data_IF_483977316066
#
_entry.id   IF_483977316066
#
_cell.length_a   1.000
_cell.length_b   1.000
_cell.length_c   1.000
_cell.angle_alpha   90.00
_cell.angle_beta   90.00
_cell.angle_gamma   90.00
#
_symmetry.space_group_name_H-M   'P 1'
#
loop_
_entity.id
_entity.type
_entity.pdbx_description
1 polymer ?
#
# COMPACT_ATOMS: atom_id res chain seq x y z
N UNK A 1 54.37 -30.72 -9.29
CA UNK A 1 53.75 -30.29 -7.99
C UNK A 1 52.56 -29.36 -8.33
N UNK A 2 51.25 -29.89 -7.68
CA UNK A 2 50.21 -29.25 -8.21
C UNK A 2 49.67 -28.35 -7.28
N UNK A 3 49.43 -27.02 -7.61
CA UNK A 3 48.47 -26.22 -7.04
C UNK A 3 46.68 -26.46 -7.53
N UNK A 4 46.30 -27.21 -6.48
CA UNK A 4 44.42 -26.95 -6.26
C UNK A 4 43.87 -26.21 -6.08
N UNK A 5 43.20 -25.32 -7.21
CA UNK A 5 42.53 -24.27 -6.92
C UNK A 5 41.18 -24.61 -6.04
N UNK A 6 41.01 -23.54 -5.22
CA UNK A 6 40.01 -23.37 -4.17
C UNK A 6 39.09 -22.37 -4.91
N UNK A 7 38.04 -22.90 -5.70
CA UNK A 7 37.11 -22.70 -6.31
C UNK A 7 35.59 -22.74 -4.92
N UNK A 8 35.70 -21.65 -4.32
CA UNK A 8 34.79 -21.01 -3.28
C UNK A 8 33.83 -20.54 -3.77
N UNK A 9 32.79 -20.94 -4.08
CA UNK A 9 31.39 -20.51 -3.24
C UNK A 9 30.75 -19.09 -3.00
N UNK A 10 30.49 -18.97 -4.26
CA UNK A 10 29.82 -17.71 -4.32
C UNK A 10 28.10 -17.75 -4.75
N UNK A 11 27.57 -18.70 -3.77
CA UNK A 11 26.20 -18.62 -4.02
C UNK A 11 25.92 -18.52 -2.54
N UNK A 12 25.55 -17.14 -2.29
CA UNK A 12 24.37 -17.31 -1.69
C UNK A 12 23.58 -15.67 -0.91
N UNK A 13 22.16 -15.62 -0.95
CA UNK A 13 21.77 -14.18 -0.54
C UNK A 13 21.27 -13.75 -1.31
N UNK A 14 20.51 -13.90 -2.47
CA UNK A 14 19.22 -13.65 -3.19
C UNK A 14 17.46 -14.15 -3.09
N UNK A 15 17.47 -14.01 -1.39
CA UNK A 15 16.73 -14.35 -1.21
C UNK A 15 15.70 -13.33 -0.20
N UNK A 16 15.61 -12.47 -0.24
CA UNK A 16 15.14 -11.58 0.89
C UNK A 16 14.63 -10.28 0.69
N UNK A 17 14.58 -9.86 -0.35
CA UNK A 17 13.80 -8.46 -0.70
C UNK A 17 12.97 -8.02 -1.27
N UNK A 18 11.97 -9.34 -1.18
CA UNK A 18 10.35 -9.07 -2.26
C UNK A 18 9.45 -8.31 -1.44
N UNK A 19 9.32 -8.72 -0.09
CA UNK A 19 8.52 -7.28 0.84
C UNK A 19 8.72 -5.96 0.75
N UNK A 20 9.72 -5.59 1.11
CA UNK A 20 10.56 -4.44 0.94
C UNK A 20 10.30 -3.74 -0.56
N UNK A 21 10.76 -4.62 -1.76
CA UNK A 21 10.59 -3.91 -2.78
C UNK A 21 8.87 -3.69 -3.65
N UNK A 22 7.75 -4.55 -2.76
CA UNK A 22 6.28 -4.12 -3.42
C UNK A 22 5.89 -2.67 -2.80
N UNK A 23 5.92 -2.19 -1.47
CA UNK A 23 5.71 -1.21 -0.77
C UNK A 23 6.07 -0.13 -1.51
N UNK A 24 7.53 -0.09 -1.88
CA UNK A 24 9.12 0.75 -2.64
C UNK A 24 8.10 1.65 -4.08
N UNK A 25 7.42 0.42 -5.06
CA UNK A 25 6.56 1.16 -5.99
C UNK A 25 5.80 1.74 -5.64
N UNK A 26 4.73 1.01 -4.81
CA UNK A 26 3.56 2.38 -4.33
C UNK A 26 4.21 3.83 -4.11
N UNK A 27 4.93 3.72 -3.41
CA UNK A 27 5.78 5.16 -2.78
C UNK A 27 6.01 6.23 -3.74
N UNK A 28 6.69 5.12 -5.27
CA UNK A 28 7.01 6.15 -6.05
C UNK A 28 6.11 6.34 -6.83
N UNK A 29 4.98 5.62 -6.92
CA UNK A 29 3.97 6.18 -7.64
C UNK A 29 3.23 7.02 -7.10
N UNK A 30 3.08 6.98 -6.14
CA UNK A 30 2.34 7.95 -4.74
C UNK A 30 3.41 9.73 -5.14
N UNK A 31 4.63 9.53 -4.87
CA UNK A 31 5.43 10.56 -4.73
C UNK A 31 5.41 11.49 -6.55
N UNK A 32 5.61 10.98 -7.75
CA UNK A 32 5.37 11.17 -8.98
C UNK A 32 4.03 12.08 -9.18
N UNK A 33 3.01 11.48 -8.41
CA UNK A 33 1.67 12.00 -8.69
C UNK A 33 1.37 13.27 -7.92
N UNK A 34 1.56 13.14 -6.69
CA UNK A 34 1.71 14.22 -5.79
C UNK A 34 2.48 15.17 -6.16
N UNK A 35 3.79 15.07 -7.09
CA UNK A 35 4.24 16.25 -7.38
C UNK A 35 3.79 16.79 -8.62
N UNK A 36 3.28 15.90 -9.75
CA UNK A 36 2.33 16.09 -11.14
C UNK A 36 1.22 16.76 -10.72
N UNK A 37 0.52 16.50 -9.37
CA UNK A 37 -0.85 17.32 -9.24
C UNK A 37 -0.42 18.88 -8.39
N UNK A 38 0.36 18.97 -7.78
CA UNK A 38 1.69 20.24 -7.24
C UNK A 38 1.44 21.22 -8.61
N UNK A 39 2.02 20.56 -9.52
CA UNK A 39 2.75 21.46 -10.62
C UNK A 39 1.89 21.77 -11.49
N UNK A 40 0.47 20.89 -11.86
CA UNK A 40 -0.60 21.52 -12.19
C UNK A 40 -1.50 22.36 -11.90
N UNK A 41 -1.50 22.45 -10.19
CA UNK A 41 -2.40 23.34 -9.33
C UNK A 41 -1.54 24.73 -9.32
N UNK A 42 -0.25 24.83 -9.73
CA UNK A 42 0.37 25.81 -9.50
C UNK A 42 0.29 26.37 -10.81
N UNK A 43 0.61 26.09 -12.10
CA UNK A 43 0.33 26.35 -13.01
C UNK A 43 -1.46 27.27 -13.24
N UNK A 44 -2.25 26.30 -12.91
CA UNK A 44 -3.77 26.60 -12.21
C UNK A 44 -3.69 27.79 -12.08
N UNK A 45 -3.17 28.08 -11.19
CA UNK A 45 -2.95 29.52 -9.93
C UNK A 45 -2.40 30.81 -10.45
N UNK A 46 -1.31 30.41 -11.51
CA UNK A 46 -0.54 31.24 -12.15
C UNK A 46 -1.49 31.79 -13.20
N UNK A 47 -2.12 30.75 -14.22
CA UNK A 47 -2.77 30.87 -15.20
C UNK A 47 -4.09 31.91 -14.80
N UNK A 48 -4.82 31.49 -14.18
CA UNK A 48 -5.65 32.12 -13.69
C UNK A 48 -5.51 33.47 -13.50
N UNK A 49 -4.64 34.05 -12.41
CA UNK A 49 -4.10 35.40 -12.08
C UNK A 49 -3.95 36.11 -13.39
N UNK A 50 -3.30 35.62 -14.57
CA UNK A 50 -3.47 36.38 -16.11
C UNK A 50 -4.65 36.59 -16.29
N UNK A 51 -5.88 36.27 -15.78
CA UNK A 51 -7.21 36.40 -16.84
C UNK A 51 -8.37 37.33 -16.36
N UNK A 52 -8.24 38.13 -16.71
CA UNK A 52 -9.28 39.53 -16.17
C UNK A 52 -10.30 39.31 -16.07
N UNK A 53 -11.48 38.55 -16.88
CA UNK A 53 -12.82 37.94 -17.48
C UNK A 53 -13.30 36.83 -16.03
N UNK A 54 -14.11 37.07 -15.89
CA UNK A 54 -14.86 36.09 -15.03
C UNK A 54 -15.49 34.92 -15.70
N UNK A 55 -15.55 34.92 -16.80
CA UNK A 55 -16.07 33.77 -17.36
C UNK A 55 -14.82 33.30 -17.86
N UNK A 56 -13.72 33.31 -18.42
CA UNK A 56 -12.56 32.93 -18.73
C UNK A 56 -11.61 32.29 -17.69
N UNK A 57 -12.42 32.72 -15.64
CA UNK A 57 -11.74 32.51 -15.24
C UNK A 57 -12.35 31.14 -14.50
N UNK A 58 -13.68 31.26 -14.72
CA UNK A 58 -14.25 29.86 -14.69
C UNK A 58 -14.29 28.81 -16.01
N UNK A 59 -13.79 29.04 -17.03
CA UNK A 59 -13.29 27.65 -17.89
C UNK A 59 -12.14 27.55 -17.32
N UNK A 60 -11.19 28.22 -17.19
CA UNK A 60 -9.42 27.94 -16.68
C UNK A 60 -10.15 26.97 -15.19
N UNK A 61 -10.91 27.34 -14.76
CA UNK A 61 -11.35 26.57 -13.44
C UNK A 61 -11.81 24.95 -13.92
N UNK A 62 -12.25 24.94 -14.52
CA UNK A 62 -12.33 23.54 -15.55
C UNK A 62 -11.91 23.00 -15.81
N UNK A 63 -10.83 23.86 -16.92
CA UNK A 63 -9.92 23.12 -17.44
C UNK A 63 -9.09 22.54 -16.62
N UNK A 64 -8.61 23.00 -15.39
CA UNK A 64 -7.77 22.29 -14.15
C UNK A 64 -8.06 21.39 -13.53
N UNK A 65 -9.42 21.54 -13.32
CA UNK A 65 -10.23 20.30 -12.64
C UNK A 65 -10.06 19.30 -13.50
N UNK A 66 -10.41 19.72 -14.84
CA UNK A 66 -10.14 18.16 -16.02
C UNK A 66 -9.10 17.33 -15.72
N UNK A 67 -7.94 17.93 -16.03
CA UNK A 67 -6.23 17.89 -15.89
C UNK A 67 -6.13 17.21 -14.45
N UNK A 68 -6.01 17.28 -13.24
CA UNK A 68 -6.31 17.03 -11.89
C UNK A 68 -6.96 15.74 -12.35
N UNK A 69 -8.47 15.51 -12.93
CA UNK A 69 -9.05 14.30 -12.98
C UNK A 69 -8.26 13.32 -13.52
N UNK A 70 -7.62 13.44 -14.53
CA UNK A 70 -6.76 12.80 -15.50
C UNK A 70 -6.03 12.56 -15.07
N UNK A 71 -5.17 13.20 -14.24
CA UNK A 71 -3.77 12.65 -13.12
C UNK A 71 -4.56 11.62 -12.34
N UNK A 72 -5.37 11.62 -11.86
CA UNK A 72 -5.78 10.80 -10.73
C UNK A 72 -6.49 9.56 -11.08
N UNK A 73 -7.28 9.42 -12.68
CA UNK A 73 -7.32 8.57 -12.91
C UNK A 73 -5.86 7.98 -13.67
N UNK A 74 -4.86 8.55 -14.47
CA UNK A 74 -3.44 8.18 -14.53
C UNK A 74 -2.89 7.22 -13.10
N UNK A 75 -2.91 7.89 -12.22
CA UNK A 75 -2.55 7.05 -11.08
C UNK A 75 -3.02 6.16 -10.70
N UNK A 76 -4.37 6.08 -10.24
CA UNK A 76 -5.21 4.92 -10.39
C UNK A 76 -4.71 3.89 -11.33
N UNK A 77 -4.76 3.98 -12.36
CA UNK A 77 -4.68 2.75 -13.29
C UNK A 77 -2.82 2.54 -12.85
N UNK A 78 -2.00 3.09 -12.60
CA UNK A 78 -0.79 2.42 -12.34
C UNK A 78 -0.72 1.97 -10.92
N UNK A 79 -2.14 2.36 -10.03
CA UNK A 79 -1.24 1.32 -8.71
C UNK A 79 -2.27 -0.29 -9.04
N UNK A 80 -3.29 0.12 -10.12
CA UNK A 80 -3.49 -1.04 -10.50
C UNK A 80 -2.84 -2.24 -11.09
N UNK A 81 -2.09 -1.81 -11.74
CA UNK A 81 -1.09 -2.51 -12.99
C UNK A 81 -0.48 -3.16 -11.57
N UNK A 82 0.25 -2.56 -10.79
CA UNK A 82 1.23 -2.48 -9.70
C UNK A 82 0.70 -3.34 -8.59
N UNK A 83 -0.81 -3.41 -8.10
CA UNK A 83 -1.11 -4.21 -7.43
C UNK A 83 -1.47 -5.83 -8.30
N UNK A 84 -1.85 -5.65 -9.58
CA UNK A 84 -1.95 -6.74 -10.34
C UNK A 84 -0.88 -7.49 -10.46
N UNK A 85 1.07 -6.94 -10.86
CA UNK A 85 2.15 -7.48 -10.10
C UNK A 85 2.52 -8.10 -9.25
N UNK A 86 2.05 -7.65 -7.71
CA UNK A 86 2.37 -8.14 -7.11
C UNK A 86 1.40 -9.37 -6.59
N UNK A 87 0.50 -9.18 -7.29
CA UNK A 87 -0.60 -10.25 -7.03
C UNK A 87 -0.08 -12.00 -7.61
N UNK A 88 0.10 -11.71 -8.40
CA UNK A 88 0.75 -12.29 -10.03
C UNK A 88 2.32 -13.28 -9.83
N UNK A 89 3.06 -12.48 -8.52
CA UNK A 89 3.85 -12.67 -8.54
C UNK A 89 4.27 -13.44 -6.76
N UNK A 90 3.10 -13.06 -6.17
CA UNK A 90 2.42 -13.43 -4.82
C UNK A 90 2.15 -14.56 -4.95
N UNK A 91 1.64 -15.32 -6.14
CA UNK A 91 0.98 -16.98 -6.28
C UNK A 91 1.83 -18.09 -6.61
N UNK A 92 2.90 -17.52 -6.07
CA UNK A 92 4.42 -18.76 -6.43
C UNK A 92 4.59 -19.53 -5.38
N UNK A 93 4.19 -19.02 -3.75
CA UNK A 93 4.72 -19.27 -2.55
C UNK A 93 3.78 -19.06 -1.54
N UNK A 94 2.44 -19.36 -1.39
CA UNK A 94 1.50 -19.54 -0.14
C UNK A 94 1.79 -21.20 0.59
N UNK A 95 2.69 -21.23 1.89
CA UNK A 95 2.63 -21.70 2.59
C UNK A 95 1.79 -20.87 3.74
N UNK A 96 0.47 -20.99 3.97
CA UNK A 96 -0.48 -20.40 5.02
C UNK A 96 0.64 -20.73 6.11
N UNK A 97 1.01 -19.35 6.78
CA UNK A 97 1.29 -19.55 7.84
C UNK A 97 0.39 -20.40 9.15
N UNK A 98 0.83 -21.04 9.66
CA UNK A 98 -0.09 -21.99 11.00
C UNK A 98 -1.25 -20.79 11.22
N UNK A 99 -2.64 -20.73 11.28
CA UNK A 99 -3.25 -20.19 12.15
C UNK A 99 -2.03 -20.37 14.06
N UNK A 100 -2.01 -19.24 14.40
CA UNK A 100 -1.09 -19.47 15.71
C UNK A 100 -2.17 -19.98 16.90
N UNK A 101 -2.04 -21.27 17.29
CA UNK A 101 -2.41 -21.04 18.31
C UNK A 101 -2.48 -20.24 19.50
N UNK A 102 -3.10 -19.38 19.99
CA UNK A 102 -3.03 -18.58 21.15
C UNK A 102 -2.92 -19.09 22.29
N UNK A 103 -2.56 -20.13 22.35
CA UNK A 103 -1.98 -20.80 23.96
C UNK A 103 -0.90 -19.55 24.61
N UNK A 104 -1.24 -18.93 25.30
CA UNK A 104 -0.17 -17.65 26.32
C UNK A 104 0.59 -18.50 26.90
N UNK A 105 1.44 -19.03 25.97
CA UNK A 105 2.87 -19.44 26.24
C UNK A 105 3.81 -18.37 26.70
N UNK A 106 4.41 -18.03 27.50
CA UNK A 106 5.55 -16.92 28.29
C UNK A 106 6.85 -16.98 26.87
N UNK A 107 6.26 -15.77 26.51
CA UNK A 107 7.15 -15.26 25.74
C UNK A 107 6.55 -15.10 23.84
N UNK A 108 5.05 -15.32 23.91
CA UNK A 108 4.05 -15.26 22.98
C UNK A 108 3.76 -13.90 22.92
N UNK A 109 3.37 -13.07 21.47
CA UNK A 109 2.96 -11.59 21.25
C UNK A 109 2.38 -11.80 19.92
N UNK A 110 1.36 -10.70 19.50
CA UNK A 110 0.58 -10.60 18.43
C UNK A 110 0.96 -9.59 17.78
N UNK A 111 1.39 -9.11 16.52
CA UNK A 111 2.39 -8.06 15.95
C UNK A 111 1.50 -7.03 16.22
N UNK A 112 2.12 -5.56 16.69
CA UNK A 112 2.11 -4.36 17.03
C UNK A 112 2.34 -3.54 16.23
N UNK A 113 1.02 -2.13 15.26
CA UNK A 113 1.64 -1.34 14.59
C UNK A 113 2.44 -0.03 15.64
N UNK A 114 3.44 0.92 15.36
CA UNK A 114 3.61 1.56 16.00
C UNK A 114 2.70 2.35 16.45
N UNK A 115 2.58 2.81 17.33
CA UNK A 115 1.15 3.59 17.69
C UNK A 115 -0.21 3.06 18.00
N UNK A 116 -0.22 1.77 17.77
CA UNK A 116 -1.07 0.71 17.93
C UNK A 116 -2.16 1.17 16.30
N UNK A 117 -3.43 -0.06 16.85
CA UNK A 117 -4.35 -0.09 15.56
C UNK A 117 -4.81 1.53 15.53
N UNK A 118 -5.13 2.50 16.08
CA UNK A 118 -5.54 3.69 15.80
C UNK A 118 -4.63 4.26 14.87
N UNK A 119 -3.38 4.64 15.35
CA UNK A 119 -2.43 4.78 14.42
C UNK A 119 -2.36 4.43 12.93
N UNK A 120 -2.62 2.70 12.53
CA UNK A 120 -2.54 2.20 11.54
C UNK A 120 -3.81 2.58 10.87
N UNK A 121 -4.89 2.12 11.01
CA UNK A 121 -5.80 3.04 10.73
C UNK A 121 -6.38 4.32 10.01
N UNK A 122 -5.52 5.13 11.35
CA UNK A 122 -5.42 6.88 10.31
C UNK A 122 -4.45 6.98 9.20
N UNK A 123 -3.19 6.08 9.59
CA UNK A 123 -2.19 5.88 8.21
C UNK A 123 -2.85 5.31 6.60
N UNK A 124 -3.79 4.11 6.74
CA UNK A 124 -4.64 3.78 5.80
C UNK A 124 -5.71 5.16 5.59
N UNK A 125 -6.40 5.70 6.17
CA UNK A 125 -7.24 6.87 5.75
C UNK A 125 -6.70 8.06 5.30
N UNK A 126 -5.00 8.38 5.61
CA UNK A 126 -4.44 9.30 4.83
C UNK A 126 -3.70 9.20 3.65
N UNK A 127 -3.41 7.58 3.61
CA UNK A 127 -3.16 7.00 1.64
C UNK A 127 -4.55 6.77 1.47
N UNK A 128 -5.66 6.62 1.61
CA UNK A 128 -6.88 6.52 1.11
C UNK A 128 -7.24 7.27 -0.29
N UNK A 129 -7.53 6.60 -1.37
CA UNK A 129 -7.72 7.85 -2.90
C UNK A 129 -9.46 7.36 -2.92
N UNK A 130 -10.06 7.97 -1.87
CA UNK A 130 -11.48 8.27 -2.23
C UNK A 130 -12.51 8.60 -3.74
N UNK A 131 -11.58 9.08 -4.13
CA UNK A 131 -12.28 9.42 -5.49
C UNK A 131 -12.10 8.18 -6.46
N UNK A 132 -10.84 7.49 -6.16
CA UNK A 132 -11.22 6.45 -6.99
C UNK A 132 -11.99 5.31 -7.05
N UNK A 133 -13.23 5.40 -5.59
CA UNK A 133 -13.87 4.66 -4.89
C UNK A 133 -15.20 4.66 -5.79
N UNK A 134 -15.73 3.46 -6.46
CA UNK A 134 -17.23 3.67 -7.02
C UNK A 134 -18.62 3.43 -5.73
N UNK A 135 -19.31 4.27 -5.86
CA UNK A 135 -20.58 3.86 -5.03
C UNK A 135 -20.62 4.70 -4.22
N UNK A 136 -21.88 4.75 -3.17
CA UNK A 136 -22.09 5.91 -2.18
C UNK A 136 -22.13 4.77 -0.98
N UNK A 137 -22.54 5.80 0.30
CA UNK A 137 -22.43 5.13 1.48
C UNK A 137 -21.36 4.07 2.25
N UNK A 138 -21.96 3.33 2.99
CA UNK A 138 -21.55 2.39 3.75
C UNK A 138 -20.44 1.42 3.11
N UNK A 139 -19.05 1.81 2.69
CA UNK A 139 -17.84 0.06 2.10
C UNK A 139 -17.39 -0.26 3.43
N UNK A 140 -17.54 -1.43 3.20
CA UNK A 140 -16.82 -2.30 4.08
C UNK A 140 -15.99 -3.25 3.64
N UNK A 141 -14.73 -3.91 3.97
CA UNK A 141 -14.20 -5.02 3.42
C UNK A 141 -13.17 -5.67 5.00
N UNK A 142 -12.79 -6.78 4.59
CA UNK A 142 -11.60 -7.30 5.27
C UNK A 142 -10.65 -7.11 4.95
N UNK A 143 -9.51 -6.99 4.95
CA UNK A 143 -7.82 -6.90 4.40
C UNK A 143 -7.22 -7.72 5.34
N UNK A 144 -7.05 -8.55 5.05
CA UNK A 144 -6.25 -9.74 5.03
C UNK A 144 -4.74 -9.53 4.58
N UNK A 145 -3.68 -9.41 5.43
CA UNK A 145 -2.21 -9.29 5.47
C UNK A 145 -1.28 -10.59 6.17
N UNK A 146 0.02 -10.40 5.53
CA UNK A 146 1.20 -11.26 6.42
C UNK A 146 2.45 -10.24 6.84
N UNK A 147 2.33 -10.12 8.46
CA UNK A 147 3.48 -9.37 8.89
C UNK A 147 4.62 -10.38 8.97
N UNK A 148 5.60 -9.77 8.11
CA UNK A 148 6.58 -10.68 8.42
C UNK A 148 7.79 -10.76 9.41
N UNK A 149 8.53 -11.43 9.92
CA UNK A 149 9.82 -11.41 11.27
C UNK A 149 10.06 -10.52 11.02
N UNK A 150 10.12 -9.44 9.86
CA UNK A 150 11.29 -8.43 10.05
C UNK A 150 10.37 -7.33 10.02
N UNK A 151 9.44 -7.64 10.71
CA UNK A 151 8.02 -6.58 10.31
C UNK A 151 7.45 -5.88 9.11
N UNK A 152 8.00 -6.14 7.96
CA UNK A 152 7.51 -5.79 6.85
C UNK A 152 6.09 -6.36 6.78
N UNK A 153 5.32 -6.32 5.49
CA UNK A 153 3.91 -6.86 5.41
C UNK A 153 4.42 -6.99 3.29
N UNK A 154 3.27 -7.98 3.37
CA UNK A 154 3.14 -9.35 2.55
C UNK A 154 1.67 -9.57 2.26
N UNK A 155 1.09 -10.62 1.00
CA UNK A 155 0.21 -10.92 0.95
C UNK A 155 -1.34 -10.30 1.38
N UNK A 156 -1.32 -8.72 0.98
CA UNK A 156 -2.41 -7.90 1.17
C UNK A 156 -3.52 -8.38 0.10
N UNK A 157 -4.65 -8.74 0.75
CA UNK A 157 -5.75 -8.78 0.11
C UNK A 157 -7.24 -8.25 0.84
N UNK A 158 -7.86 -7.68 0.10
CA UNK A 158 -9.19 -6.87 0.59
C UNK A 158 -10.29 -8.01 -0.19
N UNK A 159 -11.38 -8.31 0.98
CA UNK A 159 -12.33 -9.29 1.02
C UNK A 159 -13.67 -8.30 1.26
N UNK A 160 -14.58 -7.94 -0.21
CA UNK A 160 -15.89 -7.05 -0.02
C UNK A 160 -16.50 -7.35 -1.14
N UNK A 161 -17.64 -6.60 -0.75
CA UNK A 161 -18.48 -6.34 -2.12
C UNK A 161 -18.03 -5.53 -3.29
N UNK A 162 -17.64 -4.68 -2.98
CA UNK A 162 -17.23 -3.41 -3.41
C UNK A 162 -15.68 -3.45 -4.77
N UNK A 163 -15.45 -4.32 -5.21
CA UNK A 163 -14.07 -4.27 -6.01
C UNK A 163 -12.92 -2.73 -5.99
N UNK A 164 -13.93 -1.83 -6.07
CA UNK A 164 -13.27 -0.72 -6.22
C UNK A 164 -12.54 -0.12 -4.77
N UNK A 165 -13.35 -0.86 -3.76
CA UNK A 165 -13.12 -0.17 -2.41
C UNK A 165 -11.98 -1.44 -1.81
N UNK A 166 -11.86 -2.35 -2.25
CA UNK A 166 -10.94 -3.34 -1.90
C UNK A 166 -9.79 -3.00 -2.34
N UNK A 167 -9.81 -2.91 -3.54
CA UNK A 167 -8.35 -2.39 -4.20
C UNK A 167 -7.93 -0.93 -3.68
N UNK A 168 -8.65 0.07 -3.24
CA UNK A 168 -8.00 1.02 -2.77
C UNK A 168 -7.65 0.69 -1.26
N UNK A 169 -7.98 -0.09 -0.60
CA UNK A 169 -8.07 -0.52 0.90
C UNK A 169 -6.54 -1.45 0.49
N UNK A 170 -5.90 -2.24 -0.12
CA UNK A 170 -4.77 -2.86 -0.36
C UNK A 170 -3.93 -1.83 -0.82
N UNK A 171 -4.19 -0.90 -1.86
CA UNK A 171 -3.29 0.20 -2.26
C UNK A 171 -2.84 1.14 -0.89
N UNK A 172 -3.92 1.51 -0.06
CA UNK A 172 -3.77 2.33 1.19
C UNK A 172 -2.73 1.26 2.51
N UNK A 173 -2.98 0.25 2.17
CA UNK A 173 -2.20 -0.95 2.99
C UNK A 173 -0.77 -0.82 2.55
N UNK A 174 -0.42 -0.95 1.55
CA UNK A 174 0.95 -1.21 0.97
C UNK A 174 1.27 0.52 0.98
N UNK A 175 1.01 1.45 0.98
CA UNK A 175 1.45 2.74 1.33
C UNK A 175 1.97 3.15 2.56
N UNK A 176 1.21 2.23 3.80
CA UNK A 176 1.88 2.80 5.23
C UNK A 176 3.22 2.61 5.29
N UNK A 177 3.85 3.50 6.46
CA UNK A 177 5.12 3.40 6.08
C UNK A 177 6.16 2.94 7.13
N UNK A 178 5.49 2.69 8.42
CA UNK A 178 6.41 2.40 9.72
C UNK A 178 6.04 0.58 9.66
N UNK A 179 6.92 0.07 10.24
CA UNK A 179 7.47 -1.25 10.10
C UNK A 179 6.57 -2.12 11.82
N UNK A 180 5.45 -2.71 11.35
CA UNK A 180 5.27 -3.60 13.00
C UNK A 180 6.15 -4.32 13.85
N UNK A 181 5.97 -4.29 14.56
CA UNK A 181 6.60 -5.28 15.77
C UNK A 181 6.20 -6.71 15.03
N UNK A 182 6.84 -7.47 15.03
CA UNK A 182 6.19 -8.86 14.46
C UNK A 182 5.99 -9.61 15.53
N UNK A 183 4.99 -10.87 15.26
CA UNK A 183 4.38 -11.95 16.17
C UNK A 183 6.28 -12.00 16.90
N UNK A 184 5.17 -12.97 17.76
CA UNK A 184 6.66 -13.68 18.35
C UNK A 184 5.92 -15.01 18.90
N UNK A 185 7.09 -16.37 18.72
CA UNK A 185 6.77 -17.35 19.60
C UNK A 185 7.63 -17.88 20.42
N UNK A 186 7.42 -18.01 21.40
CA UNK A 186 8.77 -18.44 22.45
C UNK A 186 9.89 -17.11 22.65
N UNK A 187 9.17 -15.80 21.95
CA UNK A 187 10.31 -14.72 21.89
C UNK A 187 10.86 -14.71 20.47
N UNK A 188 10.93 -15.89 19.51
CA UNK A 188 11.61 -15.88 18.24
C UNK A 188 10.62 -14.63 17.25
N UNK A 189 10.87 -13.87 16.52
CA UNK A 189 9.82 -13.28 15.49
C UNK A 189 9.33 -14.66 14.62
N UNK A 190 8.35 -14.55 14.39
CA UNK A 190 7.40 -15.36 13.48
C UNK A 190 6.40 -14.36 12.34
N UNK A 191 6.27 -14.91 10.65
CA UNK A 191 5.19 -13.84 10.53
C UNK A 191 3.89 -14.46 11.01
N UNK A 192 2.83 -13.58 10.75
CA UNK A 192 1.54 -13.78 11.46
C UNK A 192 0.86 -13.55 10.21
N UNK A 193 -0.39 -13.94 9.68
CA UNK A 193 -1.55 -13.46 9.14
C UNK A 193 -2.30 -12.74 10.12
N UNK A 194 -2.66 -11.23 9.75
CA UNK A 194 -4.17 -9.96 10.27
C UNK A 194 -4.72 -10.12 9.47
N UNK A 195 -6.07 -10.27 10.49
CA UNK A 195 -7.56 -9.91 9.27
C UNK A 195 -8.22 -8.62 10.32
N UNK A 196 -8.03 -7.44 9.20
CA UNK A 196 -8.42 -6.17 10.08
C UNK A 196 -9.71 -5.70 8.93
N UNK A 197 -10.53 -5.38 9.54
CA UNK A 197 -12.11 -4.93 9.39
C UNK A 197 -11.77 -3.14 8.88
N UNK A 198 -12.11 -3.16 7.68
CA UNK A 198 -12.09 -1.62 7.77
C UNK A 198 -13.56 -1.08 6.88
N UNK A 199 -14.35 -0.40 7.30
CA UNK A 199 -15.11 0.56 7.32
C UNK A 199 -15.11 1.83 7.20
N UNK A 200 -15.59 2.41 5.76
CA UNK A 200 -15.72 4.17 5.92
C UNK A 200 -16.99 4.65 4.98
N UNK A 201 -17.37 5.19 4.92
CA UNK A 201 -18.40 6.16 4.29
C UNK A 201 -18.15 7.38 3.32
N UNK A 202 -18.79 7.02 1.96
CA UNK A 202 -19.17 7.52 0.95
C UNK A 202 -19.93 8.71 1.01
N UNK A 203 -20.33 9.90 0.58
CA UNK A 203 -20.99 10.79 0.22
C UNK A 203 -21.65 10.71 -1.37
#
# INVERSE_FOLDING_TARGET
MTAKKICAFVFLIFCTFVPAQQTKNFRLIKQKYEQLEANIRQKCSEDTLKVASQQAKNEMLLYCSKEIKKMKAARNQENIVELSRIKKEGTGNYIQAPEADTSDQKGDSRPEYPGGNAAFQNEISENFYFDDVQGNGIQKCIVVLTIEKDGSISNVRAEGENNSYNRQAEIAVYLTTKKWNPARSGGVPISYEMKIPLTMTFQ
#
